data_IF_455927997138
#
_entry.id   IF_455927997138
#
_cell.length_a   1.000
_cell.length_b   1.000
_cell.length_c   1.000
_cell.angle_alpha   90.00
_cell.angle_beta   90.00
_cell.angle_gamma   90.00
#
_symmetry.space_group_name_H-M   'P 1'
#
loop_
_entity.id
_entity.type
_entity.pdbx_description
1 polymer ?
#
# COMPACT_ATOMS: atom_id res chain seq x y z
N UNK A 1 13.75 0.32 8.64
CA UNK A 1 13.61 1.04 9.61
C UNK A 1 12.92 1.17 10.54
N UNK A 2 13.24 0.88 12.14
CA UNK A 2 12.27 1.07 13.03
C UNK A 2 11.12 2.12 12.76
N UNK A 3 9.70 2.12 13.01
CA UNK A 3 9.25 3.19 13.44
C UNK A 3 8.90 3.57 14.88
N UNK A 4 9.02 4.93 15.02
CA UNK A 4 8.70 5.45 16.05
C UNK A 4 7.62 5.08 16.79
N UNK A 5 7.65 5.52 18.50
CA UNK A 5 5.98 5.83 19.09
C UNK A 5 5.07 6.80 18.16
N UNK A 6 6.02 8.24 17.89
CA UNK A 6 5.36 9.03 17.37
C UNK A 6 4.69 8.38 15.89
N UNK A 7 5.71 7.57 14.99
CA UNK A 7 5.44 7.35 13.63
C UNK A 7 4.10 6.64 13.96
N UNK A 8 4.28 5.29 14.73
CA UNK A 8 2.91 4.94 14.60
C UNK A 8 1.60 5.32 15.66
N UNK A 9 2.02 6.43 16.04
CA UNK A 9 0.29 7.07 16.86
C UNK A 9 0.14 7.88 15.36
N UNK A 10 0.80 8.54 14.09
CA UNK A 10 0.38 9.03 13.28
C UNK A 10 -0.26 8.42 12.38
N UNK A 11 0.44 7.15 12.32
CA UNK A 11 -0.06 6.28 10.97
C UNK A 11 -0.98 5.79 11.60
N UNK A 12 -1.61 5.13 13.09
CA UNK A 12 -2.95 4.80 13.22
C UNK A 12 -4.18 5.65 13.14
N UNK A 13 -3.48 7.27 13.73
CA UNK A 13 -4.50 8.60 13.29
C UNK A 13 -4.99 8.80 11.95
N UNK A 14 -4.12 8.59 11.06
CA UNK A 14 -4.09 8.75 9.61
C UNK A 14 -4.98 7.67 8.77
N UNK A 15 -4.95 5.91 9.82
CA UNK A 15 -5.64 4.79 9.33
C UNK A 15 -7.05 5.08 9.68
N UNK A 16 -7.24 6.04 10.89
CA UNK A 16 -8.69 5.91 11.45
C UNK A 16 -9.25 7.37 10.79
N UNK A 17 -8.96 8.23 10.19
CA UNK A 17 -9.27 8.88 9.01
C UNK A 17 -9.98 8.15 7.62
N UNK A 18 -9.23 7.45 7.08
CA UNK A 18 -9.59 6.39 5.88
C UNK A 18 -10.64 6.15 6.25
N UNK A 19 -11.13 5.38 7.09
CA UNK A 19 -12.67 4.75 7.58
C UNK A 19 -13.11 4.16 6.61
N UNK A 20 -14.28 4.16 6.38
CA UNK A 20 -14.77 2.92 5.15
C UNK A 20 -14.36 3.26 3.78
N UNK A 21 -13.38 3.97 3.45
CA UNK A 21 -13.11 4.43 2.23
C UNK A 21 -11.75 3.36 1.93
N UNK A 22 -11.22 2.68 2.63
CA UNK A 22 -9.92 1.85 2.06
C UNK A 22 -9.89 1.24 0.67
N UNK A 23 -10.82 0.59 0.81
CA UNK A 23 -11.40 -0.04 -1.04
C UNK A 23 -11.10 1.00 -2.05
N UNK A 24 -11.53 1.82 -1.80
CA UNK A 24 -12.04 3.22 -2.35
C UNK A 24 -10.54 3.40 -3.15
N UNK A 25 -9.84 3.81 -2.12
CA UNK A 25 -8.63 4.83 -1.86
C UNK A 25 -7.75 3.30 -2.69
N UNK A 26 -7.39 2.01 -2.26
CA UNK A 26 -6.98 1.11 -2.69
C UNK A 26 -7.15 1.26 -4.22
N UNK A 27 -8.06 1.26 -4.59
CA UNK A 27 -8.65 1.46 -6.76
C UNK A 27 -8.00 1.79 -7.01
N UNK A 28 -8.21 3.61 -6.36
CA UNK A 28 -8.06 5.11 -7.07
C UNK A 28 -6.11 4.72 -6.97
N UNK A 29 -5.42 4.41 -5.79
CA UNK A 29 -4.02 3.94 -5.98
C UNK A 29 -3.99 3.22 -6.92
N UNK A 30 -4.03 2.61 -7.68
CA UNK A 30 -3.89 1.76 -8.49
C UNK A 30 -3.87 2.07 -9.45
N UNK A 31 -4.99 2.61 -9.99
CA UNK A 31 -5.68 3.67 -11.28
C UNK A 31 -4.22 4.29 -11.39
N UNK A 32 -3.89 5.42 -10.54
CA UNK A 32 -2.78 5.72 -10.00
C UNK A 32 -1.36 5.65 -10.53
N UNK A 33 -1.24 4.18 -10.18
CA UNK A 33 0.01 3.29 -10.74
C UNK A 33 -0.20 3.13 -12.02
N UNK A 34 -1.18 2.74 -12.28
CA UNK A 34 -1.59 2.09 -13.79
C UNK A 34 -1.16 3.39 -15.08
N UNK A 35 -1.72 4.56 -14.68
CA UNK A 35 -1.71 5.50 -16.05
C UNK A 35 -0.10 6.13 -15.55
N UNK A 36 -0.09 6.61 -14.49
CA UNK A 36 1.29 6.98 -13.92
C UNK A 36 2.82 6.12 -14.49
N UNK A 37 2.80 4.81 -14.62
CA UNK A 37 3.81 3.63 -14.47
C UNK A 37 3.18 2.83 -15.22
N UNK A 38 3.18 2.94 -16.50
CA UNK A 38 2.52 1.69 -17.58
C UNK A 38 3.38 0.30 -17.49
N UNK A 39 4.21 0.12 -16.92
CA UNK A 39 5.23 -1.08 -17.17
C UNK A 39 3.94 -1.70 -15.45
N UNK A 40 3.81 -1.35 -14.51
CA UNK A 40 3.60 -1.72 -13.90
C UNK A 40 2.30 -2.78 -14.02
N UNK A 41 1.31 -2.26 -15.21
CA UNK A 41 -0.18 -3.30 -15.86
C UNK A 41 1.02 -4.55 -16.79
N UNK A 42 2.05 -4.82 -16.30
CA UNK A 42 2.45 -6.14 -16.91
C UNK A 42 2.12 -7.14 -16.30
N UNK A 43 2.18 -7.36 -14.52
CA UNK A 43 1.57 -7.95 -13.69
C UNK A 43 0.10 -8.26 -13.51
N UNK A 44 -0.47 -7.60 -14.66
CA UNK A 44 -1.80 -7.91 -14.55
C UNK A 44 -2.63 -7.75 -15.77
N UNK A 45 -2.01 -8.86 -16.96
CA UNK A 45 -2.04 -9.14 -18.14
C UNK A 45 -3.73 -9.63 -18.32
N UNK A 46 -4.35 -10.41 -17.23
CA UNK A 46 -5.87 -10.72 -16.43
C UNK A 46 -6.68 -10.03 -16.25
N UNK A 47 -6.25 -9.41 -16.00
CA UNK A 47 -7.31 -7.70 -15.64
C UNK A 47 -7.73 -6.85 -16.45
N UNK A 48 -9.03 -5.99 -16.81
CA UNK A 48 -9.25 -5.01 -16.85
C UNK A 48 -8.85 -3.74 -16.38
N UNK A 49 -8.45 -3.42 -17.19
CA UNK A 49 -7.08 -1.88 -16.30
C UNK A 49 -7.82 -0.54 -17.05
N UNK A 50 -9.13 -0.94 -17.46
CA UNK A 50 -9.49 0.51 -17.67
C UNK A 50 -10.42 1.00 -16.24
N UNK A 51 -10.66 2.30 -16.61
CA UNK A 51 -11.27 3.33 -15.56
C UNK A 51 -12.78 2.39 -15.23
N UNK A 52 -12.53 2.57 -13.84
CA UNK A 52 -13.88 1.77 -12.97
C UNK A 52 -13.86 0.69 -12.84
N UNK A 53 -12.83 -0.71 -13.58
CA UNK A 53 -13.29 -1.57 -13.49
C UNK A 53 -13.22 -2.68 -12.15
N UNK A 54 -14.04 -3.62 -12.15
CA UNK A 54 -14.36 -3.77 -11.33
C UNK A 54 -13.52 -4.86 -11.02
N UNK A 55 -12.23 -5.65 -11.13
CA UNK A 55 -11.37 -6.36 -10.77
C UNK A 55 -10.08 -5.63 -10.53
N UNK A 56 -10.00 -3.94 -10.73
CA UNK A 56 -8.76 -3.03 -10.06
C UNK A 56 -9.70 -2.80 -9.01
N UNK A 57 -11.03 -2.33 -8.24
CA UNK A 57 -11.79 -2.11 -7.54
C UNK A 57 -11.81 -3.40 -6.52
N UNK A 58 -11.81 -4.70 -7.13
CA UNK A 58 -11.98 -5.64 -6.14
C UNK A 58 -10.25 -5.89 -5.69
N UNK A 59 -9.40 -5.68 -6.08
CA UNK A 59 -7.92 -5.55 -5.77
C UNK A 59 -7.64 -4.62 -5.03
N UNK A 60 -8.07 -3.58 -5.38
CA UNK A 60 -7.77 -2.68 -4.42
C UNK A 60 -8.20 -2.70 -3.08
N UNK A 61 -9.79 -3.22 -2.96
CA UNK A 61 -10.22 -3.82 -1.65
C UNK A 61 -9.00 -4.87 -0.96
N UNK A 62 -8.33 -5.55 -1.39
CA UNK A 62 -7.71 -6.43 -1.10
C UNK A 62 -6.21 -5.65 -0.73
N UNK A 63 -5.89 -5.03 -1.33
CA UNK A 63 -4.52 -3.92 -1.06
C UNK A 63 -5.08 -3.09 0.46
N UNK A 64 -6.11 -2.74 0.50
CA UNK A 64 -6.26 -1.93 1.42
C UNK A 64 -6.61 -2.68 3.14
N UNK A 65 -7.34 -3.72 2.52
CA UNK A 65 -7.40 -4.86 3.41
C UNK A 65 -6.01 -5.02 4.37
N UNK A 66 -4.85 -5.40 3.51
CA UNK A 66 -3.80 -6.07 3.71
C UNK A 66 -2.85 -4.69 4.86
N UNK A 67 -3.00 -3.69 4.01
CA UNK A 67 -2.65 -2.23 5.14
C UNK A 67 -3.09 -2.03 6.04
N UNK A 68 -4.20 -2.41 6.38
CA UNK A 68 -5.15 -2.73 7.66
C UNK A 68 -5.09 -3.50 8.55
N UNK A 69 -4.36 -4.41 7.43
CA UNK A 69 -3.85 -5.56 8.73
C UNK A 69 -2.27 -5.34 8.48
N UNK A 70 -1.40 -4.55 8.21
CA UNK A 70 -0.12 -4.23 8.44
C UNK A 70 -0.46 -2.68 9.92
N UNK A 71 -1.25 -2.20 9.55
CA UNK A 71 -1.37 -0.88 10.39
C UNK A 71 -1.46 -1.37 11.79
N UNK A 72 -2.60 -2.95 11.88
CA UNK A 72 -3.16 -3.21 12.99
C UNK A 72 -1.81 -3.73 14.29
N UNK A 73 -0.90 -4.21 13.18
CA UNK A 73 0.32 -5.12 13.53
C UNK A 73 1.87 -4.33 13.60
N UNK A 74 1.33 -3.18 13.73
CA UNK A 74 3.20 -2.39 13.83
C UNK A 74 4.24 -2.46 14.29
N UNK A 75 4.22 -3.67 15.15
CA UNK A 75 5.22 -4.21 16.21
C UNK A 75 5.95 -5.34 15.50
N UNK A 76 4.93 -6.39 14.72
CA UNK A 76 5.16 -7.09 14.39
C UNK A 76 4.47 -7.42 12.28
N UNK A 77 5.04 -6.44 11.91
CA UNK A 77 4.70 -6.68 10.30
C UNK A 77 4.79 -7.90 9.59
N UNK A 78 6.59 -8.64 10.05
CA UNK A 78 6.66 -9.90 9.48
C UNK A 78 5.77 -11.35 9.71
N UNK A 79 5.34 -11.33 11.16
CA UNK A 79 4.03 -12.58 10.66
C UNK A 79 3.15 -12.17 10.68
N UNK A 80 2.59 -10.68 10.44
CA UNK A 80 1.19 -10.36 9.94
C UNK A 80 1.11 -10.82 8.27
N UNK A 81 2.28 -10.01 7.84
CA UNK A 81 2.22 -9.83 6.17
C UNK A 81 3.02 -11.19 5.85
N UNK A 82 3.40 -12.36 6.63
CA UNK A 82 4.10 -13.28 6.26
C UNK A 82 3.68 -14.11 4.66
N UNK A 83 2.41 -14.75 4.95
CA UNK A 83 1.17 -15.25 3.72
C UNK A 83 1.89 -14.81 2.19
N UNK A 84 1.75 -13.03 2.50
CA UNK A 84 1.37 -12.45 1.72
C UNK A 84 2.61 -11.89 0.64
N UNK A 85 3.95 -11.98 1.73
CA UNK A 85 5.42 -12.03 1.71
C UNK A 85 5.60 -13.33 0.30
N UNK A 86 5.17 -14.68 0.67
CA UNK A 86 5.55 -16.06 0.41
C UNK A 86 4.99 -16.32 -0.89
N UNK A 87 3.65 -15.06 -0.98
CA UNK A 87 3.19 -14.97 -2.30
C UNK A 87 3.74 -14.47 -3.71
N UNK A 88 4.33 -13.24 -2.76
CA UNK A 88 4.98 -12.17 -3.76
C UNK A 88 6.36 -12.76 -4.73
N UNK A 89 7.18 -13.83 -3.38
CA UNK A 89 8.66 -13.56 -3.46
C UNK A 89 8.33 -14.75 -4.80
N UNK A 90 7.62 -15.83 -4.03
CA UNK A 90 7.72 -17.63 -4.92
C UNK A 90 6.89 -17.58 -6.08
N UNK A 91 5.46 -16.96 -6.14
CA UNK A 91 4.32 -16.83 -7.17
C UNK A 91 4.44 -15.95 -8.16
N UNK A 92 4.12 -14.83 -7.78
CA UNK A 92 4.38 -13.29 -8.32
C UNK A 92 5.10 -12.68 -8.94
N UNK A 93 6.20 -12.96 -8.12
CA UNK A 93 7.94 -12.46 -8.43
C UNK A 93 7.64 -11.28 -9.03
N UNK A 94 6.72 -10.04 -8.41
CA UNK A 94 6.90 -8.58 -8.57
C UNK A 94 8.21 -7.67 -8.52
N UNK A 95 8.93 -7.24 -9.18
CA UNK A 95 10.19 -7.11 -9.27
C UNK A 95 10.03 -5.92 -8.09
N UNK A 96 10.70 -5.48 -7.24
CA UNK A 96 11.02 -4.87 -5.77
C UNK A 96 11.11 -3.62 -5.92
N UNK A 97 11.38 -3.04 -7.20
CA UNK A 97 11.36 -1.61 -7.58
C UNK A 97 9.85 -1.01 -7.40
N UNK A 98 9.32 -2.35 -7.99
CA UNK A 98 7.17 -1.53 -8.12
C UNK A 98 6.32 -1.38 -6.83
N UNK A 99 6.78 -2.10 -5.72
CA UNK A 99 6.23 -2.08 -4.44
C UNK A 99 6.73 -0.40 -3.94
N UNK A 100 7.68 0.65 -4.27
CA UNK A 100 8.33 2.06 -4.15
C UNK A 100 6.45 2.73 -4.81
N UNK A 101 6.63 2.42 -6.17
CA UNK A 101 5.43 3.28 -7.15
C UNK A 101 4.21 2.93 -6.59
N UNK A 102 3.80 1.89 -5.81
CA UNK A 102 2.63 1.87 -5.40
C UNK A 102 2.13 2.71 -4.24
N UNK A 103 3.60 2.49 -3.48
CA UNK A 103 3.62 3.04 -2.34
C UNK A 103 3.10 4.74 -2.33
N UNK A 104 4.03 4.95 -3.29
CA UNK A 104 4.12 6.85 -4.07
C UNK A 104 2.67 7.16 -4.30
N UNK A 105 1.70 6.29 -5.22
CA UNK A 105 0.58 6.50 -5.64
C UNK A 105 -0.44 6.76 -4.19
N UNK A 106 -0.33 5.56 -3.19
CA UNK A 106 -0.86 5.49 -1.79
C UNK A 106 -1.12 6.88 -1.56
N UNK A 107 0.10 7.13 -1.07
CA UNK A 107 0.53 8.23 -0.80
C UNK A 107 0.22 9.94 -1.14
N UNK A 108 -0.05 9.61 -2.51
CA UNK A 108 -0.76 10.93 -3.30
C UNK A 108 -2.07 10.63 -3.12
N UNK A 109 -2.98 9.45 -2.92
CA UNK A 109 -4.03 9.45 -2.75
C UNK A 109 -4.58 9.73 -1.38
N UNK A 110 -3.62 9.88 -0.26
CA UNK A 110 -4.13 9.87 1.08
C UNK A 110 -3.88 11.24 1.22
N UNK A 111 -3.03 12.04 0.22
CA UNK A 111 -3.02 13.44 0.34
C UNK A 111 -3.89 14.39 -0.10
N UNK A 112 -4.66 13.68 -1.60
CA UNK A 112 -5.63 14.53 -2.09
C UNK A 112 -7.04 14.20 -1.57
N UNK A 113 -7.61 12.89 -0.54
CA UNK A 113 -8.39 12.81 0.27
C UNK A 113 -8.44 13.60 1.59
N UNK A 114 -7.13 13.80 2.04
CA UNK A 114 -6.99 14.02 3.91
C UNK A 114 -5.76 15.34 3.76
N UNK A 115 -6.36 16.58 3.16
CA UNK A 115 -5.52 17.49 2.86
C UNK A 115 -5.40 18.28 4.19
N UNK A 116 -6.05 18.14 5.40
CA UNK A 116 -5.49 18.96 6.29
C UNK A 116 -4.66 18.18 7.73
N UNK A 117 -5.12 16.76 6.89
CA UNK A 117 -4.32 15.78 7.98
C UNK A 117 -3.21 15.28 7.60
N UNK A 118 -3.05 15.55 6.08
CA UNK A 118 -1.37 15.39 5.42
C UNK A 118 0.09 16.21 6.15
N UNK A 119 -0.26 16.66 6.82
CA UNK A 119 0.99 17.16 7.48
C UNK A 119 2.30 16.75 7.50
N UNK A 120 3.22 17.40 7.28
CA UNK A 120 5.00 16.74 6.93
C UNK A 120 5.30 15.64 7.89
N UNK A 121 5.07 15.53 8.78
CA UNK A 121 5.30 14.74 9.91
C UNK A 121 4.09 13.05 9.98
N UNK A 122 2.68 13.37 9.83
CA UNK A 122 2.11 11.84 9.10
C UNK A 122 2.59 12.09 7.85
N UNK A 123 3.03 12.55 6.94
CA UNK A 123 3.68 12.43 5.50
C UNK A 123 5.12 11.31 5.90
N UNK A 124 5.84 11.82 6.53
CA UNK A 124 6.92 11.21 6.60
C UNK A 124 6.85 9.70 7.99
N UNK A 125 5.58 9.80 8.68
CA UNK A 125 5.43 8.58 9.04
C UNK A 125 4.69 7.47 8.37
N UNK A 126 3.91 8.11 7.31
CA UNK A 126 3.40 6.82 6.43
C UNK A 126 4.24 6.76 5.12
N UNK A 127 5.24 7.58 4.93
CA UNK A 127 6.17 6.82 3.87
C UNK A 127 7.39 6.08 4.69
N UNK A 128 7.42 6.15 5.55
CA UNK A 128 8.06 5.11 6.67
C UNK A 128 7.58 3.81 7.06
N UNK A 129 6.65 3.75 7.07
CA UNK A 129 5.40 2.47 7.00
C UNK A 129 5.43 1.84 6.06
N UNK A 130 4.84 2.56 4.79
CA UNK A 130 4.84 1.93 2.92
C UNK A 130 6.18 1.25 3.01
N UNK A 131 7.12 2.11 3.09
CA UNK A 131 8.66 1.41 3.37
C UNK A 131 9.32 0.25 4.03
N UNK A 132 8.19 0.39 5.26
CA UNK A 132 8.76 -1.08 6.04
C UNK A 132 7.72 -2.22 5.61
N UNK A 133 6.46 -1.79 4.84
CA UNK A 133 5.38 -2.51 4.06
C UNK A 133 6.35 -3.45 3.16
N UNK A 134 6.95 -2.98 2.27
CA UNK A 134 7.38 -3.12 0.76
C UNK A 134 8.59 -4.12 1.56
N UNK A 135 9.51 -3.57 2.90
CA UNK A 135 11.02 -4.28 2.94
C UNK A 135 10.29 -5.83 3.38
N UNK A 136 9.28 -5.84 4.07
CA UNK A 136 8.55 -7.14 4.55
C UNK A 136 7.97 -7.99 3.27
N UNK A 137 7.26 -7.39 2.54
CA UNK A 137 6.67 -8.11 1.24
C UNK A 137 8.06 -8.75 0.59
N UNK A 138 8.91 -7.69 0.28
CA UNK A 138 10.50 -8.45 -0.89
C UNK A 138 11.40 -9.15 0.29
N UNK A 139 11.14 -9.69 1.70
CA UNK A 139 12.16 -10.10 2.45
C UNK A 139 12.55 -11.44 2.28
N UNK A 140 11.64 -12.28 1.27
CA UNK A 140 11.80 -13.77 1.12
C UNK A 140 11.96 -13.81 -0.85
N UNK A 141 12.34 -12.85 -0.83
CA UNK A 141 13.14 -12.96 -2.34
C UNK A 141 14.44 -13.43 -3.08
N UNK A 142 15.15 -13.68 -2.00
CA UNK A 142 16.35 -14.54 -1.85
C UNK A 142 16.88 -15.06 -0.67
#
# INVERSE_FOLDING_TARGET
>A
MVLSADDKANIKAAWGKIGGHGAEYGAEALERMFCSFPTTKTYFPHFDVSPGSAQVKGHGAKVAGALATAASHLDDLPAALSALSDLHAHKLRVDPVNFKLLSHCLLVTLAAHHPADFTPAVHASLDKFLASVSTVLTSKYR
#
